data_IF_033120997904
#
_entry.id   IF_033120997904
#
_cell.length_a   1.000
_cell.length_b   1.000
_cell.length_c   1.000
_cell.angle_alpha   90.00
_cell.angle_beta   90.00
_cell.angle_gamma   90.00
#
_symmetry.space_group_name_H-M   'P 1'
#
loop_
_entity.id
_entity.type
_entity.pdbx_description
1 polymer ?
#
# COMPACT_ATOMS: atom_id res chain seq x y z
N UNK A 1 -1.61 -9.26 5.36
CA UNK A 1 -1.16 -8.92 6.50
C UNK A 1 0.39 -8.89 6.66
N UNK A 2 0.80 -7.29 7.33
CA UNK A 2 2.03 -7.35 7.46
C UNK A 2 2.56 -8.06 8.82
N UNK A 3 4.05 -7.62 9.33
CA UNK A 3 4.70 -7.93 10.65
C UNK A 3 5.23 -9.42 10.09
N UNK A 4 6.16 -8.83 9.08
CA UNK A 4 7.24 -9.86 8.44
C UNK A 4 8.53 -8.78 8.16
N UNK A 5 9.55 -10.29 8.02
CA UNK A 5 10.89 -9.67 7.30
C UNK A 5 11.21 -9.28 6.04
N UNK A 6 11.44 -8.01 6.05
CA UNK A 6 11.66 -6.68 4.42
C UNK A 6 13.01 -7.80 3.77
N UNK A 7 11.95 -8.50 2.43
CA UNK A 7 12.77 -9.06 1.72
C UNK A 7 13.35 -8.14 1.17
N UNK A 8 13.49 -7.11 0.68
CA UNK A 8 14.36 -6.28 0.94
C UNK A 8 15.91 -5.72 0.97
N UNK A 9 15.74 -5.35 2.38
CA UNK A 9 16.82 -5.51 3.29
C UNK A 9 16.97 -6.34 4.41
N UNK A 10 16.15 -7.36 4.45
CA UNK A 10 16.28 -8.46 5.04
C UNK A 10 16.52 -8.19 7.17
N UNK A 11 16.55 -6.93 7.16
CA UNK A 11 16.90 -6.60 8.36
C UNK A 11 16.00 -5.64 8.79
N UNK A 12 14.92 -5.24 8.08
CA UNK A 12 13.61 -4.21 8.88
C UNK A 12 12.80 -5.22 8.80
N UNK A 13 11.46 -5.19 9.71
CA UNK A 13 10.39 -5.43 9.90
C UNK A 13 9.38 -4.50 9.44
N UNK A 14 8.37 -5.11 8.42
CA UNK A 14 7.08 -4.79 7.45
C UNK A 14 6.05 -4.25 8.55
N UNK A 15 5.78 -3.26 9.30
CA UNK A 15 4.56 -2.82 9.76
C UNK A 15 3.34 -2.62 8.90
N UNK A 16 2.23 -2.88 9.61
CA UNK A 16 1.14 -2.63 8.69
C UNK A 16 0.99 -0.69 9.77
N UNK A 17 0.66 0.11 8.22
CA UNK A 17 0.91 1.79 8.47
C UNK A 17 -0.60 2.46 7.82
N UNK A 18 -1.58 3.42 8.49
CA UNK A 18 -2.59 3.38 7.85
C UNK A 18 -2.61 5.43 7.43
N UNK A 19 -2.40 5.47 6.24
CA UNK A 19 -2.17 6.78 5.72
C UNK A 19 -3.72 7.32 5.29
N UNK A 20 -3.65 8.45 5.39
CA UNK A 20 -4.87 9.45 5.34
C UNK A 20 -4.57 10.06 3.74
N UNK A 21 -5.32 10.59 2.63
CA UNK A 21 -5.21 11.35 1.36
C UNK A 21 -4.33 10.43 0.75
N UNK A 22 -4.21 9.75 0.93
CA UNK A 22 -2.97 8.60 0.03
C UNK A 22 -2.74 9.13 -1.14
N UNK A 23 -2.54 9.77 -1.94
CA UNK A 23 -1.80 9.89 -3.54
C UNK A 23 -1.12 9.08 -4.18
N UNK A 24 -1.65 8.14 -4.70
CA UNK A 24 -0.79 7.22 -6.12
C UNK A 24 -1.62 7.37 -7.25
N UNK A 25 -0.72 6.51 -8.25
CA UNK A 25 -1.16 6.34 -9.63
C UNK A 25 -1.30 5.03 -9.75
N UNK A 26 -2.84 4.88 -10.30
CA UNK A 26 -3.56 2.94 -10.75
C UNK A 26 -3.52 3.44 -12.10
N UNK A 27 -2.63 2.68 -12.53
CA UNK A 27 -2.81 2.72 -14.34
C UNK A 27 -2.26 4.24 -15.10
N UNK A 28 -1.53 4.27 -14.40
CA UNK A 28 -1.26 5.61 -14.77
C UNK A 28 -2.41 6.94 -14.42
N UNK A 29 -3.87 6.53 -13.58
CA UNK A 29 -4.48 7.54 -13.40
C UNK A 29 -4.44 7.95 -12.16
N UNK A 30 -4.43 9.66 -11.92
CA UNK A 30 -4.14 9.48 -10.15
C UNK A 30 -5.16 9.38 -9.75
N UNK A 31 -4.82 8.44 -8.28
CA UNK A 31 -6.36 8.33 -7.46
C UNK A 31 -5.43 8.74 -5.89
N UNK A 32 -6.58 9.23 -5.20
CA UNK A 32 -6.66 9.97 -4.09
C UNK A 32 -7.13 8.61 -2.83
N UNK A 33 -6.70 8.07 -2.33
CA UNK A 33 -7.67 7.10 -1.48
C UNK A 33 -7.90 8.11 0.16
N UNK A 34 -8.66 7.27 0.73
CA UNK A 34 -9.03 7.99 1.70
C UNK A 34 -8.44 7.73 2.85
N UNK A 35 -8.55 5.96 3.07
CA UNK A 35 -7.58 5.18 4.11
C UNK A 35 -6.96 4.41 3.23
N UNK A 36 -5.76 4.48 3.46
CA UNK A 36 -4.83 3.21 2.98
C UNK A 36 -4.09 2.64 3.69
N UNK A 37 -4.09 1.02 3.53
CA UNK A 37 -3.33 0.18 4.80
C UNK A 37 -2.07 -0.08 3.60
N UNK A 38 -1.15 0.43 4.15
CA UNK A 38 0.29 -0.05 3.57
C UNK A 38 1.32 -0.75 4.68
N UNK A 39 2.07 -1.41 3.98
CA UNK A 39 3.12 -2.00 5.04
C UNK A 39 4.40 -1.35 4.65
N UNK A 40 5.17 -1.05 5.56
CA UNK A 40 6.11 -0.02 5.43
C UNK A 40 7.16 -0.46 6.57
N UNK A 41 8.36 -0.97 5.80
CA UNK A 41 9.95 -1.15 6.40
C UNK A 41 10.52 -0.47 7.54
N UNK A 42 10.53 -0.56 8.74
CA UNK A 42 11.14 0.50 9.66
C UNK A 42 12.64 0.33 9.31
N UNK A 43 13.39 -0.45 8.24
CA UNK A 43 14.67 -0.30 8.07
C UNK A 43 15.02 0.57 6.63
N UNK A 44 14.49 0.35 5.73
CA UNK A 44 14.58 0.82 4.61
C UNK A 44 13.29 1.55 3.74
N UNK A 45 12.12 1.39 4.52
CA UNK A 45 11.35 2.59 4.36
C UNK A 45 10.51 1.91 2.99
N UNK A 46 11.10 0.52 2.71
CA UNK A 46 10.12 0.14 1.68
C UNK A 46 8.56 0.03 2.06
N UNK A 47 7.94 -0.01 0.93
CA UNK A 47 6.33 -0.04 0.61
C UNK A 47 5.98 -1.40 0.29
N UNK A 48 5.14 -1.85 0.87
CA UNK A 48 4.59 -3.49 0.51
C UNK A 48 3.02 -3.19 0.92
N UNK A 49 2.46 -3.48 -0.66
CA UNK A 49 0.83 -3.56 -0.70
C UNK A 49 0.64 -4.72 -0.46
N UNK A 50 -0.87 -4.85 -0.03
CA UNK A 50 -1.63 -6.07 0.88
C UNK A 50 -2.45 -6.08 -0.76
N UNK A 51 -2.36 -7.53 -1.97
CA UNK A 51 -3.17 -7.63 -2.89
C UNK A 51 -4.84 -8.03 -2.62
N UNK A 52 -5.28 -7.53 -1.20
CA UNK A 52 -6.90 -7.29 -1.23
C UNK A 52 -6.96 -5.75 -1.45
N UNK A 53 -6.12 -4.93 -0.79
CA UNK A 53 -6.36 -3.64 -1.20
C UNK A 53 -5.87 -3.42 -2.02
N UNK A 54 -4.92 -3.70 -3.23
CA UNK A 54 -5.15 -3.39 -3.97
C UNK A 54 -5.79 -3.50 -5.26
N UNK A 55 -6.71 -4.67 -4.99
CA UNK A 55 -7.61 -5.35 -5.72
C UNK A 55 -9.06 -4.20 -5.42
N UNK A 56 -9.37 -3.97 -3.70
CA UNK A 56 -10.07 -3.14 -3.70
C UNK A 56 -10.07 -1.77 -4.40
N UNK A 57 -8.55 -0.80 -4.58
CA UNK A 57 -8.59 0.09 -5.72
C UNK A 57 -9.11 0.23 -6.30
N UNK A 58 -8.79 -0.87 -6.86
CA UNK A 58 -9.11 -0.95 -8.62
C UNK A 58 -10.33 -1.66 -9.06
N UNK A 59 -11.03 -2.20 -7.65
CA UNK A 59 -12.53 -2.34 -7.66
C UNK A 59 -13.14 -0.63 -7.64
N UNK A 60 -12.64 0.35 -7.03
CA UNK A 60 -13.06 1.24 -6.48
C UNK A 60 -13.38 1.98 -7.73
N UNK A 61 -11.86 2.23 -8.50
CA UNK A 61 -11.56 2.75 -9.64
C UNK A 61 -12.49 2.85 -11.02
N UNK A 62 -12.57 1.45 -10.98
CA UNK A 62 -13.55 0.79 -12.08
C UNK A 62 -15.10 1.05 -12.01
N UNK A 63 -15.30 1.12 -10.73
CA UNK A 63 -16.55 1.26 -10.41
C UNK A 63 -17.42 2.44 -10.74
N UNK A 64 -16.48 3.56 -10.86
CA UNK A 64 -16.71 4.95 -11.00
C UNK A 64 -17.19 5.24 -12.41
N UNK A 65 -16.62 4.36 -13.32
CA UNK A 65 -17.19 4.47 -14.97
C UNK A 65 -18.48 4.66 -14.95
#
# INVERSE_FOLDING_TARGET
>A
MFNYICEECGKGTVKKKVFEDYQTKIKGYPFVIDKAVIGVCDQCGARHFDANETKRWREILEGRT
#
